data_IF_541756679147
#
_entry.id   IF_541756679147
#
_cell.length_a   1.000
_cell.length_b   1.000
_cell.length_c   1.000
_cell.angle_alpha   90.00
_cell.angle_beta   90.00
_cell.angle_gamma   90.00
#
_symmetry.space_group_name_H-M   'P 1'
#
loop_
_entity.id
_entity.type
_entity.pdbx_description
1 polymer ?
#
# COMPACT_ATOMS: atom_id res chain seq x y z
N UNK A 1 12.50 -7.99 11.06
CA UNK A 1 13.76 -8.73 10.20
C UNK A 1 14.90 -7.56 10.76
N UNK A 2 15.31 -8.21 11.55
CA UNK A 2 17.12 -7.41 12.09
C UNK A 2 18.43 -7.99 11.12
N UNK A 3 19.23 -7.07 10.46
CA UNK A 3 20.30 -8.13 10.16
C UNK A 3 21.10 -6.53 9.21
N UNK A 4 22.12 -6.99 9.06
CA UNK A 4 23.18 -5.91 8.33
C UNK A 4 22.39 -5.73 6.78
N UNK A 5 23.21 -4.35 6.14
CA UNK A 5 22.99 -4.03 5.00
C UNK A 5 23.10 -5.50 4.12
N UNK A 6 22.14 -6.07 3.08
CA UNK A 6 22.84 -6.91 1.95
C UNK A 6 22.41 -8.47 2.80
N UNK A 7 21.97 -8.61 3.65
CA UNK A 7 22.15 -9.82 4.59
C UNK A 7 20.49 -10.49 4.03
N UNK A 8 19.98 -10.28 2.73
CA UNK A 8 18.79 -10.44 2.05
C UNK A 8 17.81 -10.27 2.59
N UNK A 9 17.21 -9.07 3.48
CA UNK A 9 15.93 -8.93 3.92
C UNK A 9 14.45 -8.64 2.55
N UNK A 10 15.71 -7.24 2.08
CA UNK A 10 14.60 -7.25 0.69
C UNK A 10 14.15 -8.47 0.04
N UNK A 11 15.33 -9.24 -0.18
CA UNK A 11 15.07 -10.58 -0.69
C UNK A 11 13.85 -11.45 -0.49
N UNK A 12 14.07 -11.36 1.37
CA UNK A 12 13.23 -12.17 1.93
C UNK A 12 11.35 -11.54 1.62
N UNK A 13 11.66 -10.22 1.67
CA UNK A 13 10.50 -9.72 1.54
C UNK A 13 10.06 -9.50 0.36
N UNK A 14 10.35 -9.45 -1.15
CA UNK A 14 10.20 -9.72 -2.18
C UNK A 14 9.38 -11.17 -1.99
N UNK A 15 10.35 -12.21 -1.75
CA UNK A 15 9.77 -13.64 -1.76
C UNK A 15 7.79 -14.14 -0.83
N UNK A 16 7.65 -13.51 0.05
CA UNK A 16 6.75 -13.21 0.69
C UNK A 16 5.42 -12.53 0.03
N UNK A 17 5.77 -11.31 -0.40
CA UNK A 17 4.76 -10.89 -1.10
C UNK A 17 4.41 -11.51 -2.83
N UNK A 18 5.26 -12.13 -3.24
CA UNK A 18 5.08 -13.69 -3.98
C UNK A 18 5.77 -12.44 -5.36
N UNK A 19 6.87 -11.35 -5.27
CA UNK A 19 7.10 -10.58 -6.17
C UNK A 19 8.38 -11.39 -6.56
N UNK A 20 9.36 -12.21 -6.24
CA UNK A 20 9.92 -12.99 -6.50
C UNK A 20 9.81 -14.30 -6.28
N UNK A 21 10.25 -15.34 -7.17
CA UNK A 21 9.80 -17.20 -6.94
C UNK A 21 11.02 -17.56 -6.22
N UNK A 22 10.64 -18.34 -5.23
CA UNK A 22 11.95 -18.74 -4.41
C UNK A 22 12.34 -19.48 -5.22
N UNK A 23 13.77 -20.14 -5.14
CA UNK A 23 14.29 -20.81 -5.76
C UNK A 23 14.16 -22.73 -5.64
N UNK A 24 14.22 -22.48 -3.85
CA UNK A 24 13.90 -23.84 -3.27
C UNK A 24 12.92 -23.73 -1.89
N UNK A 25 11.48 -24.31 -1.81
CA UNK A 25 10.63 -24.34 -0.73
C UNK A 25 9.68 -23.99 -1.34
N UNK A 26 8.87 -23.18 -0.18
CA UNK A 26 7.10 -22.45 -0.68
C UNK A 26 7.21 -21.72 0.41
N UNK A 27 6.24 -20.54 0.19
CA UNK A 27 5.61 -19.47 0.60
C UNK A 27 4.29 -19.73 1.03
N UNK A 28 3.46 -20.04 2.30
CA UNK A 28 2.25 -20.27 2.21
C UNK A 28 1.52 -19.34 2.96
N UNK A 29 0.46 -18.10 2.71
CA UNK A 29 -0.62 -17.77 3.59
C UNK A 29 -1.88 -17.99 3.71
N UNK A 30 -2.22 -18.43 4.82
CA UNK A 30 -3.09 -18.85 4.92
C UNK A 30 -4.31 -20.59 4.40
N UNK A 31 -2.82 -21.14 4.81
CA UNK A 31 -2.68 -22.48 3.89
C UNK A 31 -2.43 -22.49 2.21
N UNK A 32 -2.74 -21.67 1.89
CA UNK A 32 -2.20 -21.87 -0.04
C UNK A 32 -1.27 -21.09 -0.11
N UNK A 33 -0.39 -21.68 -1.28
CA UNK A 33 0.51 -21.12 -1.23
C UNK A 33 0.46 -19.83 -2.02
N UNK A 34 1.82 -18.61 -2.04
CA UNK A 34 1.69 -17.40 -2.29
C UNK A 34 1.59 -17.22 -3.79
N UNK A 35 1.92 -17.99 -4.12
CA UNK A 35 2.17 -18.13 -6.11
C UNK A 35 1.14 -18.38 -6.89
N UNK A 36 -0.07 -19.43 -5.77
CA UNK A 36 -1.33 -19.52 -6.13
C UNK A 36 -2.58 -18.57 -5.90
N UNK A 37 -1.99 -17.72 -5.72
CA UNK A 37 -2.94 -16.55 -5.82
C UNK A 37 -3.46 -15.53 -6.88
N UNK A 38 -4.17 -14.92 -7.67
CA UNK A 38 -3.72 -13.82 -8.32
C UNK A 38 -3.35 -13.07 -7.94
N UNK A 39 -3.20 -12.06 -8.64
CA UNK A 39 -2.46 -10.64 -8.11
C UNK A 39 -3.03 -9.64 -7.73
N UNK A 40 -4.52 -9.45 -8.11
CA UNK A 40 -5.38 -8.94 -7.18
C UNK A 40 -6.00 -9.73 -5.65
N UNK A 41 -6.16 -11.03 -6.07
CA UNK A 41 -6.09 -11.50 -4.54
C UNK A 41 -4.95 -10.83 -3.34
N UNK A 42 -3.97 -11.25 -4.07
CA UNK A 42 -2.12 -11.04 -3.32
C UNK A 42 -2.50 -9.53 -2.98
N UNK A 43 -2.57 -8.96 -3.77
CA UNK A 43 -2.97 -7.29 -3.02
C UNK A 43 -3.84 -7.14 -2.19
N UNK A 44 -4.90 -7.74 -1.72
CA UNK A 44 -6.06 -7.96 -0.69
C UNK A 44 -5.25 -8.58 0.14
N UNK A 45 -4.56 -9.39 0.51
CA UNK A 45 -4.18 -10.23 1.76
C UNK A 45 -3.16 -9.60 2.11
N UNK A 46 -1.76 -8.78 0.85
CA UNK A 46 -0.36 -8.59 1.94
C UNK A 46 -0.26 -6.96 1.51
N UNK A 47 -0.53 -6.03 2.31
CA UNK A 47 0.05 -4.47 2.09
C UNK A 47 1.04 -4.08 2.50
N UNK A 48 2.11 -4.21 1.87
CA UNK A 48 3.81 -3.85 2.20
C UNK A 48 3.77 -2.66 2.60
N UNK A 49 4.39 -1.87 4.12
CA UNK A 49 4.59 -0.47 3.94
C UNK A 49 6.31 -0.59 3.85
N UNK A 50 6.67 0.12 2.61
CA UNK A 50 8.05 0.68 2.74
C UNK A 50 8.22 1.40 3.42
N UNK A 51 9.89 1.01 3.35
CA UNK A 51 10.08 2.06 4.87
C UNK A 51 11.09 3.10 4.06
N UNK A 52 10.48 3.49 2.69
CA UNK A 52 10.95 5.06 1.65
C UNK A 52 9.51 5.66 1.66
N UNK A 53 8.69 5.88 2.84
CA UNK A 53 7.69 6.80 2.15
C UNK A 53 7.30 7.51 1.09
N UNK A 54 8.43 8.14 0.20
CA UNK A 54 8.21 9.28 -0.56
C UNK A 54 8.39 8.57 -1.69
N UNK A 55 8.70 7.62 -1.31
CA UNK A 55 9.01 6.67 -3.08
C UNK A 55 7.55 6.20 -3.72
N UNK A 56 6.77 5.40 -2.66
CA UNK A 56 5.90 4.80 -2.51
C UNK A 56 4.55 6.01 -3.02
N UNK A 57 4.56 7.34 -3.26
CA UNK A 57 3.50 8.53 -3.63
C UNK A 57 3.69 8.34 -5.17
N UNK A 58 2.75 8.24 -6.03
CA UNK A 58 2.95 8.34 -7.38
C UNK A 58 2.65 10.10 -7.45
N UNK A 59 3.45 10.98 -7.69
CA UNK A 59 3.59 12.51 -7.56
C UNK A 59 2.40 13.00 -8.36
N UNK A 60 2.15 12.38 -9.53
CA UNK A 60 0.59 12.81 -10.87
C UNK A 60 -0.46 12.29 -10.15
N UNK A 61 -0.39 11.78 -8.62
CA UNK A 61 -2.33 11.86 -8.48
C UNK A 61 -2.17 12.19 -7.15
N UNK A 62 -3.48 12.90 -6.68
CA UNK A 62 -3.94 13.89 -5.63
C UNK A 62 -4.04 12.68 -4.30
N UNK A 63 -3.83 13.49 -3.05
CA UNK A 63 -4.22 12.50 -1.87
C UNK A 63 -5.21 11.57 -1.72
N UNK A 64 -6.20 12.52 -2.40
CA UNK A 64 -7.64 11.45 -2.40
C UNK A 64 -8.02 10.56 -3.12
N UNK A 65 -6.85 10.39 -4.43
CA UNK A 65 -6.70 9.90 -5.20
C UNK A 65 -5.89 8.29 -5.03
N UNK A 66 -4.85 8.67 -4.15
CA UNK A 66 -3.87 8.10 -3.64
C UNK A 66 -4.82 6.81 -2.39
N UNK A 67 -5.59 7.29 -1.20
CA UNK A 67 -6.17 6.71 -0.67
C UNK A 67 -7.78 5.75 -1.16
N UNK A 68 -7.59 6.51 -2.45
CA UNK A 68 -8.70 5.72 -3.23
C UNK A 68 -8.09 4.51 -3.91
N UNK A 69 -7.18 4.48 -4.25
CA UNK A 69 -6.78 3.37 -5.11
C UNK A 69 -6.94 1.99 -4.80
N UNK A 70 -6.56 1.99 -3.32
CA UNK A 70 -6.80 0.70 -2.73
C UNK A 70 -8.71 0.05 -2.50
N UNK A 71 -9.45 0.82 -2.34
CA UNK A 71 -10.65 0.79 -2.27
C UNK A 71 -11.10 0.85 -3.59
N UNK A 72 -11.05 1.47 -4.45
CA UNK A 72 -11.74 0.69 -5.83
C UNK A 72 -11.00 -0.69 -6.43
N UNK A 73 -10.27 -1.89 -5.62
CA UNK A 73 -9.39 -2.75 -5.99
C UNK A 73 -10.65 -3.55 -5.14
N UNK A 74 -11.30 -2.98 -4.26
CA UNK A 74 -12.10 -3.76 -3.25
C UNK A 74 -14.03 -3.14 -3.87
N UNK A 75 -14.15 -4.65 -4.86
CA UNK A 75 -15.53 -4.85 -5.50
C UNK A 75 -16.35 -4.19 -4.27
N UNK A 76 -17.60 -3.16 -5.14
CA UNK A 76 -18.68 -3.46 -4.33
C UNK A 76 -19.18 -1.78 -3.82
N UNK A 77 -17.98 -0.78 -3.85
CA UNK A 77 -18.29 0.13 -3.64
C UNK A 77 -18.73 1.27 -4.61
N UNK A 78 -19.91 2.16 -4.73
CA UNK A 78 -20.02 2.90 -4.90
C UNK A 78 -19.45 4.48 -5.18
N UNK A 79 -19.09 5.29 -6.33
CA UNK A 79 -18.63 6.36 -6.11
C UNK A 79 -18.83 7.51 -4.97
N UNK A 80 -19.45 7.07 -4.61
CA UNK A 80 -20.24 8.11 -2.85
C UNK A 80 -19.65 7.46 -1.56
N UNK A 81 -19.96 6.46 -1.79
CA UNK A 81 -19.12 5.55 -0.60
C UNK A 81 -17.80 5.41 -0.65
N UNK A 82 -17.36 5.54 -2.07
CA UNK A 82 -15.75 5.92 -1.64
C UNK A 82 -15.67 7.20 -1.08
N UNK A 83 -16.04 8.04 -1.67
CA UNK A 83 -15.55 9.61 -0.93
C UNK A 83 -15.54 9.68 0.25
N UNK A 84 -16.81 9.22 0.82
CA UNK A 84 -17.15 9.24 2.33
C UNK A 84 -16.05 8.13 2.62
N UNK A 85 -15.71 7.07 2.35
CA UNK A 85 -14.49 6.55 3.02
C UNK A 85 -13.06 7.32 3.31
N UNK A 86 -12.87 7.55 1.72
CA UNK A 86 -11.72 8.64 2.00
C UNK A 86 -11.73 9.77 2.97
N UNK A 87 -12.65 10.23 3.01
CA UNK A 87 -12.81 11.28 4.46
C UNK A 87 -12.99 10.72 5.97
N UNK A 88 -13.40 9.57 5.78
CA UNK A 88 -13.13 9.08 7.27
C UNK A 88 -11.66 8.46 7.27
N UNK A 89 -11.00 7.91 6.01
CA UNK A 89 -9.76 7.51 6.61
C UNK A 89 -8.65 8.96 6.25
N UNK A 90 -8.70 9.92 5.77
CA UNK A 90 -8.26 11.19 6.44
C UNK A 90 -8.63 12.19 7.68
N UNK A 91 -9.09 11.75 8.25
CA UNK A 91 -9.92 12.34 9.29
C UNK A 91 -9.06 10.68 10.79
N UNK A 92 -8.93 10.29 10.07
CA UNK A 92 -8.66 8.59 11.09
C UNK A 92 -7.07 8.70 11.22
N UNK A 93 -6.01 9.52 10.12
CA UNK A 93 -4.31 9.76 10.36
C UNK A 93 -3.95 11.43 10.63
N UNK A 94 -5.50 12.28 10.76
CA UNK A 94 -4.89 14.26 10.75
C UNK A 94 -4.90 14.33 10.11
N UNK A 95 -5.51 14.26 8.71
CA UNK A 95 -5.11 15.03 7.61
C UNK A 95 -6.19 15.58 7.09
N UNK A 96 -5.70 17.19 7.36
CA UNK A 96 -7.48 18.09 7.10
C UNK A 96 -7.97 17.99 5.74
N UNK A 97 -8.74 17.74 5.60
CA UNK A 97 -10.35 17.42 4.56
C UNK A 97 -9.61 18.51 2.94
N UNK A 98 -9.45 19.65 3.08
CA UNK A 98 -8.80 20.66 2.20
C UNK A 98 -7.70 20.03 1.58
N UNK A 99 -6.97 18.61 1.94
CA UNK A 99 -5.58 18.05 1.12
C UNK A 99 -5.99 17.22 0.30
N UNK A 100 -7.53 16.89 0.57
CA UNK A 100 -7.85 16.06 -0.61
C UNK A 100 -7.54 15.94 -2.29
N UNK A 101 -7.17 17.04 -2.65
CA UNK A 101 -6.79 17.72 -3.83
C UNK A 101 -5.52 17.96 -4.26
N UNK A 102 -4.94 18.01 -2.71
CA UNK A 102 -3.42 18.29 -3.16
C UNK A 102 -2.52 17.06 -3.64
N UNK A 103 -1.46 17.58 -4.09
CA UNK A 103 -0.46 16.60 -5.10
C UNK A 103 0.55 16.25 -3.70
N UNK A 104 1.43 15.03 -3.56
CA UNK A 104 2.55 14.93 -2.85
C UNK A 104 3.48 15.49 -2.57
N UNK A 105 3.90 16.78 -3.69
CA UNK A 105 4.72 18.14 -3.01
C UNK A 105 4.45 19.46 -2.74
N UNK A 106 2.83 19.23 -2.42
CA UNK A 106 2.49 20.50 -1.74
C UNK A 106 2.28 19.93 -0.03
N UNK A 107 2.62 18.46 0.72
CA UNK A 107 2.44 18.18 1.71
C UNK A 107 3.87 18.44 2.44
N UNK A 108 3.71 18.31 3.86
CA UNK A 108 5.01 18.27 4.81
C UNK A 108 5.23 17.06 4.55
N UNK A 109 6.58 16.87 5.54
CA UNK A 109 7.36 15.48 5.45
C UNK A 109 5.86 14.25 6.15
N UNK A 110 5.71 15.28 7.30
CA UNK A 110 5.09 14.04 8.17
C UNK A 110 3.70 14.54 8.05
N UNK A 111 2.82 15.26 6.61
CA UNK A 111 1.67 14.52 6.45
C UNK A 111 1.60 13.49 4.84
N UNK A 112 3.11 13.49 3.96
CA UNK A 112 3.24 12.97 3.71
C UNK A 112 3.28 11.32 4.02
N UNK A 113 4.08 11.11 4.93
CA UNK A 113 4.15 10.22 5.92
C UNK A 113 2.38 9.19 6.49
N UNK A 114 1.64 10.16 6.35
CA UNK A 114 0.45 9.82 6.70
C UNK A 114 -0.28 9.39 5.46
N UNK A 115 0.04 9.45 4.54
CA UNK A 115 -0.85 9.24 3.33
C UNK A 115 -0.22 7.75 2.85
N UNK A 116 1.35 7.67 2.62
CA UNK A 116 2.00 6.58 2.17
C UNK A 116 1.64 5.16 3.33
#
# INVERSE_FOLDING_TARGET
>A
MVGESGCGKTTLARLMLGILAPSAGTVRVDGRAIHGYRRLERARLIQPVFQDPYSSLNPRMTVGDTIAAPLEIQAGSTSRARRERVRELMNAVGLPPHLVSAYPAQMSGGQRQRVA
#
